data_IF_148277170769
#
_entry.id   IF_148277170769
#
_cell.length_a   1.000
_cell.length_b   1.000
_cell.length_c   1.000
_cell.angle_alpha   90.00
_cell.angle_beta   90.00
_cell.angle_gamma   90.00
#
_symmetry.space_group_name_H-M   'P 1'
#
loop_
_entity.id
_entity.type
_entity.pdbx_description
1 polymer ?
#
# COMPACT_ATOMS: atom_id res chain seq x y z
N UNK A 1 -22.53 -0.95 -11.61
CA UNK A 1 -20.64 0.00 -11.05
C UNK A 1 -19.87 0.21 -12.46
N UNK A 2 -19.22 1.13 -12.25
CA UNK A 2 -18.20 1.79 -13.08
C UNK A 2 -17.09 0.52 -13.49
N UNK A 3 -16.77 0.24 -14.08
CA UNK A 3 -15.59 -0.93 -14.59
C UNK A 3 -14.34 0.07 -14.28
N UNK A 4 -13.55 -0.08 -13.01
CA UNK A 4 -12.41 0.27 -12.53
C UNK A 4 -11.11 -0.86 -13.22
N UNK A 5 -10.73 0.20 -14.04
CA UNK A 5 -9.44 -0.22 -14.74
C UNK A 5 -8.06 0.18 -13.52
N UNK A 6 -7.33 -0.86 -13.35
CA UNK A 6 -6.64 -0.16 -12.58
C UNK A 6 -4.88 -0.25 -13.13
N UNK A 7 -3.59 0.76 -13.14
CA UNK A 7 -2.98 0.99 -13.81
C UNK A 7 -2.16 0.83 -13.69
N UNK A 8 -1.95 0.36 -12.55
CA UNK A 8 -0.96 -0.69 -11.14
C UNK A 8 -0.93 -1.39 -10.36
N UNK A 9 -0.40 -2.41 -10.43
CA UNK A 9 -0.52 -3.86 -9.34
C UNK A 9 0.69 -4.01 -9.27
N UNK A 10 0.95 -4.46 -7.61
CA UNK A 10 1.83 -4.63 -7.06
C UNK A 10 2.21 -6.11 -6.06
N UNK A 11 2.32 -6.92 -6.32
CA UNK A 11 2.56 -8.60 -5.71
C UNK A 11 3.06 -8.05 -4.02
N UNK A 12 2.72 -7.96 -3.01
CA UNK A 12 3.17 -7.48 -1.84
C UNK A 12 3.34 -9.07 -1.07
N UNK A 13 4.85 -9.31 -0.42
CA UNK A 13 5.62 -9.90 0.76
C UNK A 13 4.97 -10.11 1.36
N UNK A 14 3.99 -10.46 2.46
CA UNK A 14 3.49 -11.06 3.65
C UNK A 14 4.69 -11.42 4.71
N UNK A 15 5.30 -10.46 5.64
CA UNK A 15 6.14 -10.58 6.87
C UNK A 15 5.35 -11.09 7.90
N UNK A 16 6.70 -12.39 8.87
CA UNK A 16 5.57 -12.41 10.19
C UNK A 16 5.76 -11.08 10.96
N UNK A 17 6.44 -11.03 10.52
CA UNK A 17 6.17 -9.11 11.57
C UNK A 17 4.95 -7.88 11.38
N UNK A 18 4.18 -8.44 10.25
CA UNK A 18 3.20 -8.06 9.97
C UNK A 18 1.81 -8.12 10.45
N UNK A 19 2.10 -9.83 11.01
CA UNK A 19 0.93 -10.37 12.16
C UNK A 19 0.91 -9.91 13.82
N UNK A 20 0.24 -9.55 13.81
CA UNK A 20 -0.03 -9.61 15.10
C UNK A 20 -0.65 -10.73 15.99
N UNK A 21 -0.90 -10.16 17.77
CA UNK A 21 -1.10 -11.38 18.56
C UNK A 21 -2.32 -12.36 18.19
N UNK A 22 -3.04 -11.68 16.96
CA UNK A 22 -4.67 -12.52 16.88
C UNK A 22 -4.40 -13.03 15.64
N UNK A 23 -3.42 -13.28 14.71
CA UNK A 23 -2.91 -14.07 14.06
C UNK A 23 -2.97 -13.90 12.74
N UNK A 24 -3.79 -12.34 12.31
CA UNK A 24 -3.82 -11.84 11.22
C UNK A 24 -2.91 -10.85 10.84
N UNK A 25 -3.04 -10.13 9.50
CA UNK A 25 -2.12 -9.11 9.25
C UNK A 25 -2.22 -7.77 10.38
N UNK A 26 -1.94 -6.62 10.94
CA UNK A 26 -2.18 -5.88 11.44
C UNK A 26 -3.19 -4.85 10.77
N UNK A 27 -4.39 -4.24 10.89
CA UNK A 27 -4.52 -3.36 10.14
C UNK A 27 -3.74 -2.00 10.11
N UNK A 28 -3.08 -1.62 11.14
CA UNK A 28 -1.81 -0.65 10.34
C UNK A 28 -1.14 -0.71 9.20
N UNK A 29 -0.86 -1.99 9.22
CA UNK A 29 0.04 -2.61 8.26
C UNK A 29 0.15 -2.45 6.61
N UNK A 30 -1.64 -2.44 6.05
CA UNK A 30 -2.05 -2.02 5.19
C UNK A 30 -1.65 -0.42 4.31
N UNK A 31 -1.70 0.53 5.83
CA UNK A 31 -1.30 1.49 5.06
C UNK A 31 0.55 1.76 4.89
N UNK A 32 0.96 1.05 5.09
CA UNK A 32 2.73 0.45 4.42
C UNK A 32 2.29 0.34 3.39
N UNK A 33 1.29 -0.82 2.86
CA UNK A 33 1.37 -1.69 1.97
C UNK A 33 0.66 -0.63 0.66
N UNK A 34 -0.13 0.49 1.34
CA UNK A 34 -0.40 1.18 0.12
C UNK A 34 0.42 2.93 0.24
N UNK A 35 1.45 2.90 0.65
CA UNK A 35 2.36 3.75 0.73
C UNK A 35 3.79 3.15 -0.01
N UNK A 36 3.76 2.20 -0.24
CA UNK A 36 4.68 0.85 -0.91
C UNK A 36 4.09 1.02 -2.48
N UNK A 37 2.87 0.69 -2.75
CA UNK A 37 2.18 1.01 -4.17
C UNK A 37 2.26 2.19 -4.65
N UNK A 38 2.11 3.04 -3.60
CA UNK A 38 1.88 4.44 -3.84
C UNK A 38 3.43 5.05 -4.58
N UNK A 39 4.57 4.16 -3.89
CA UNK A 39 5.86 4.85 -4.28
C UNK A 39 6.16 4.48 -5.63
N UNK A 40 5.58 3.10 -5.74
CA UNK A 40 5.96 1.92 -6.89
C UNK A 40 5.69 2.74 -8.39
N UNK A 41 4.16 3.02 -7.92
CA UNK A 41 3.55 3.84 -8.94
C UNK A 41 4.16 4.73 -9.80
N UNK A 42 4.14 5.74 -8.51
CA UNK A 42 4.65 7.23 -8.97
C UNK A 42 6.03 7.20 -9.84
N UNK A 43 6.90 6.33 -9.26
CA UNK A 43 8.21 6.22 -9.74
C UNK A 43 8.18 5.23 -11.26
N UNK A 44 6.98 4.57 -11.91
CA UNK A 44 6.81 4.18 -12.41
C UNK A 44 6.04 5.37 -13.74
N UNK A 45 5.23 6.20 -13.52
CA UNK A 45 4.46 7.39 -14.12
C UNK A 45 5.69 8.67 -14.21
N UNK A 46 6.24 8.85 -13.34
CA UNK A 46 7.36 10.03 -13.06
C UNK A 46 8.46 9.53 -12.83
N UNK A 47 9.25 9.15 -13.99
CA UNK A 47 10.57 8.51 -13.68
C UNK A 47 11.69 9.46 -13.41
N UNK A 48 11.58 11.14 -14.23
CA UNK A 48 12.57 11.96 -13.58
C UNK A 48 12.41 12.73 -12.59
N UNK A 49 10.97 12.66 -11.57
CA UNK A 49 11.25 13.43 -10.72
C UNK A 49 12.18 13.25 -9.74
N UNK A 50 12.81 14.15 -9.16
CA UNK A 50 13.57 14.24 -8.20
C UNK A 50 13.50 14.24 -6.70
N UNK A 51 13.12 13.18 -6.08
CA UNK A 51 12.69 12.56 -4.75
C UNK A 51 13.36 13.70 -3.65
N UNK A 52 14.84 13.61 -3.85
CA UNK A 52 15.21 14.92 -3.10
C UNK A 52 14.78 16.09 -2.51
N UNK A 53 14.21 16.52 -4.02
CA UNK A 53 13.38 18.11 -3.81
C UNK A 53 12.12 18.12 -3.78
N UNK A 54 11.45 17.14 -3.99
CA UNK A 54 10.51 17.38 -4.47
C UNK A 54 9.46 16.13 -3.48
N UNK A 55 8.27 16.44 -3.13
CA UNK A 55 7.81 15.36 -1.84
C UNK A 55 6.54 15.41 -2.29
N UNK A 56 6.35 13.55 -2.65
CA UNK A 56 4.70 13.39 -1.74
C UNK A 56 4.14 13.58 -0.59
N UNK A 57 3.08 14.03 -0.48
CA UNK A 57 2.88 14.00 1.44
C UNK A 57 1.14 13.57 1.41
N UNK A 58 0.29 12.10 1.70
CA UNK A 58 -0.51 12.09 2.05
C UNK A 58 -1.68 13.01 3.07
N UNK A 59 -2.27 13.65 2.52
CA UNK A 59 -3.21 14.69 3.67
C UNK A 59 -4.30 13.91 3.98
N UNK A 60 -5.04 12.49 2.97
CA UNK A 60 -6.08 11.62 3.85
C UNK A 60 -5.62 10.79 3.66
N UNK A 61 -6.09 9.40 4.36
CA UNK A 61 -5.99 8.34 4.02
C UNK A 61 -7.28 7.38 4.92
N UNK A 62 -8.14 6.82 4.85
CA UNK A 62 -8.95 5.70 5.29
C UNK A 62 -8.98 4.37 4.53
N UNK A 63 -9.31 3.57 5.11
CA UNK A 63 -9.40 2.47 5.17
C UNK A 63 -10.44 1.60 5.61
N UNK A 64 -11.76 0.81 5.13
CA UNK A 64 -12.43 -0.34 5.71
C UNK A 64 -11.72 -1.68 5.54
N UNK A 65 -12.01 -2.12 6.83
CA UNK A 65 -11.14 -3.27 6.66
C UNK A 65 -12.37 -4.28 6.77
N UNK A 66 -12.63 -5.36 5.55
CA UNK A 66 -13.70 -6.23 5.25
C UNK A 66 -13.57 -7.54 5.46
N UNK A 67 -12.41 -8.17 5.42
CA UNK A 67 -11.77 -9.40 5.83
C UNK A 67 -10.86 -9.51 6.41
N UNK A 68 -10.02 -10.28 6.94
CA UNK A 68 -8.85 -10.38 7.35
C UNK A 68 -7.91 -11.57 6.89
N UNK A 69 -6.50 -11.12 6.62
CA UNK A 69 -5.45 -11.79 5.84
C UNK A 69 -4.61 -12.43 6.89
N UNK A 70 -4.58 -13.94 6.98
CA UNK A 70 -4.22 -14.79 8.00
C UNK A 70 -2.31 -14.94 7.30
N UNK A 71 -1.13 -14.96 8.44
CA UNK A 71 -0.29 -15.28 8.14
C UNK A 71 -0.49 -16.58 8.02
N UNK A 72 0.61 -17.40 6.77
CA UNK A 72 0.70 -18.75 6.94
C UNK A 72 1.91 -19.58 7.86
#
# INVERSE_FOLDING_TARGET
MEEIQFNHTLPIQLRFNDVDKFGHVNNTVYFSFYDLGKTEYFASVCPDVDWEKDGIVVVHIEANFLAQIYGS
#
